data_IF_383748192368
#
_entry.id   IF_383748192368
#
_cell.length_a   1.000
_cell.length_b   1.000
_cell.length_c   1.000
_cell.angle_alpha   90.00
_cell.angle_beta   90.00
_cell.angle_gamma   90.00
#
_symmetry.space_group_name_H-M   'P 1'
#
loop_
_entity.id
_entity.type
_entity.pdbx_description
1 polymer ?
#
# COMPACT_ATOMS: atom_id res chain seq x y z
N UNK A 1 0.24 16.32 16.41
CA UNK A 1 1.41 16.48 15.15
C UNK A 1 0.96 15.57 14.46
N UNK A 2 0.69 16.01 13.13
CA UNK A 2 0.21 14.85 11.48
C UNK A 2 1.06 14.25 11.42
N UNK A 3 1.34 12.72 11.43
CA UNK A 3 2.38 11.92 10.90
C UNK A 3 2.82 12.59 9.80
N UNK A 4 4.31 12.76 9.35
CA UNK A 4 4.41 12.77 7.91
C UNK A 4 5.30 11.46 7.71
N UNK A 5 5.08 11.14 5.97
CA UNK A 5 6.09 10.10 5.68
C UNK A 5 6.18 10.54 4.37
N UNK A 6 7.79 10.30 3.93
CA UNK A 6 8.49 10.12 2.62
C UNK A 6 8.32 8.81 1.55
N UNK A 7 7.92 8.90 0.65
CA UNK A 7 8.61 7.80 -0.40
C UNK A 7 9.26 7.51 -1.15
N UNK A 8 9.67 6.66 -0.63
CA UNK A 8 11.16 6.40 -1.57
C UNK A 8 11.98 5.32 -2.57
N UNK A 9 12.59 5.26 -2.97
CA UNK A 9 13.25 3.87 -3.58
C UNK A 9 13.21 2.78 -2.67
N UNK A 10 13.65 1.59 -2.93
CA UNK A 10 13.76 0.40 -1.89
C UNK A 10 14.92 0.41 -1.92
N UNK A 11 15.71 0.28 -0.75
CA UNK A 11 17.09 -0.49 -0.68
C UNK A 11 16.83 -2.29 0.00
N UNK A 12 18.42 -2.87 -0.21
CA UNK A 12 17.99 -4.75 -0.02
C UNK A 12 18.11 -4.38 1.85
N UNK A 13 18.45 -3.23 2.41
CA UNK A 13 17.82 -3.25 3.62
C UNK A 13 16.13 -3.41 4.13
N UNK A 14 15.40 -2.86 3.30
CA UNK A 14 14.43 -2.12 3.43
C UNK A 14 14.05 -3.59 3.05
N UNK A 15 14.05 -4.19 1.78
CA UNK A 15 13.29 -5.60 1.54
C UNK A 15 13.84 -7.13 2.88
N UNK A 16 15.17 -6.52 3.19
CA UNK A 16 15.02 -7.52 4.71
C UNK A 16 14.38 -7.24 5.64
N UNK A 17 14.09 -6.13 5.80
CA UNK A 17 13.15 -5.67 6.77
C UNK A 17 11.35 -6.13 6.12
N UNK A 18 11.19 -6.10 5.64
CA UNK A 18 10.05 -6.49 4.96
C UNK A 18 9.94 -7.60 5.03
N UNK A 19 10.95 -8.61 4.56
CA UNK A 19 10.86 -10.12 5.23
C UNK A 19 11.01 -10.58 6.37
N UNK A 20 11.58 -9.58 7.36
CA UNK A 20 11.27 -9.93 8.74
C UNK A 20 10.07 -9.43 9.25
N UNK A 21 9.85 -8.64 8.89
CA UNK A 21 8.27 -8.20 9.50
C UNK A 21 7.15 -9.13 9.46
N UNK A 22 7.08 -10.01 7.84
CA UNK A 22 6.29 -10.10 7.47
C UNK A 22 6.25 -12.43 8.02
N UNK A 23 6.87 -12.36 9.00
CA UNK A 23 7.34 -13.83 9.72
C UNK A 23 6.35 -13.13 11.17
N UNK A 24 5.40 -12.27 11.23
CA UNK A 24 4.83 -11.94 12.46
C UNK A 24 3.43 -12.19 11.55
N UNK A 25 2.48 -12.96 11.92
CA UNK A 25 1.80 -13.05 11.35
C UNK A 25 0.51 -12.40 11.40
N UNK A 26 0.35 -11.47 12.41
CA UNK A 26 -0.69 -10.04 12.77
C UNK A 26 0.12 -9.08 11.49
N UNK A 27 0.83 -9.17 11.14
CA UNK A 27 1.59 -8.38 10.06
C UNK A 27 1.20 -8.59 8.70
N UNK A 28 1.87 -10.04 8.29
CA UNK A 28 1.20 -10.64 6.93
C UNK A 28 -0.24 -10.79 6.83
N UNK A 29 -0.92 -11.20 7.73
CA UNK A 29 -2.17 -11.17 7.80
C UNK A 29 -3.53 -10.15 7.17
N UNK A 30 -3.26 -8.98 7.73
CA UNK A 30 -3.66 -7.31 6.97
C UNK A 30 -2.74 -6.99 5.75
N UNK A 31 -1.67 -7.71 5.41
CA UNK A 31 -0.91 -7.23 3.67
C UNK A 31 -1.67 -8.21 2.86
N UNK A 32 -1.15 -9.36 2.37
CA UNK A 32 -1.95 -10.04 1.46
C UNK A 32 -2.30 -11.26 1.89
N UNK A 33 -2.24 -11.41 3.36
CA UNK A 33 -2.63 -12.49 4.02
C UNK A 33 -0.93 -13.82 4.06
N UNK A 34 -1.62 -14.86 4.02
CA UNK A 34 -0.82 -16.06 2.95
C UNK A 34 -0.80 -17.24 2.18
N UNK A 35 0.02 -17.30 1.66
CA UNK A 35 -0.04 -18.96 0.72
C UNK A 35 -0.87 -20.08 1.75
N UNK A 36 -1.51 -20.50 0.33
CA UNK A 36 -2.22 -22.02 0.66
C UNK A 36 -0.94 -23.25 1.59
N UNK A 37 0.17 -22.83 1.00
CA UNK A 37 1.49 -23.81 1.75
C UNK A 37 2.02 -23.11 2.89
N UNK A 38 0.96 -21.73 3.40
CA UNK A 38 1.66 -21.60 4.70
C UNK A 38 2.65 -20.07 5.03
N UNK A 39 3.81 -20.36 3.88
CA UNK A 39 4.42 -18.70 3.36
C UNK A 39 3.96 -17.74 3.69
N UNK A 40 4.03 -16.32 4.13
CA UNK A 40 3.32 -15.23 3.72
C UNK A 40 3.40 -14.65 2.39
N UNK A 41 2.59 -14.16 2.21
CA UNK A 41 2.11 -14.03 1.06
C UNK A 41 2.86 -12.41 0.58
N UNK A 42 3.50 -11.94 -0.53
CA UNK A 42 4.10 -11.05 -1.13
C UNK A 42 3.54 -10.85 -2.38
N UNK A 43 3.14 -9.81 -3.17
CA UNK A 43 3.11 -9.28 -4.42
C UNK A 43 4.30 -8.54 -4.99
N UNK A 44 4.27 -8.77 -6.45
CA UNK A 44 5.56 -8.19 -6.94
C UNK A 44 6.94 -8.87 -6.97
N UNK A 45 7.33 -8.91 -5.84
CA UNK A 45 8.34 -10.12 -5.69
C UNK A 45 8.79 -10.70 -3.94
N UNK A 46 9.23 -11.92 -4.41
CA UNK A 46 9.67 -12.70 -2.97
C UNK A 46 10.48 -11.93 -2.42
N UNK A 47 10.07 -11.14 -1.07
CA UNK A 47 11.11 -10.77 -0.13
C UNK A 47 12.37 -11.32 0.01
N UNK A 48 12.50 -12.51 0.16
CA UNK A 48 13.51 -13.11 1.05
C UNK A 48 14.15 -13.77 -0.54
N UNK A 49 13.84 -13.79 -1.90
CA UNK A 49 14.87 -13.94 -2.91
C UNK A 49 15.56 -13.25 -2.98
N UNK A 50 14.88 -11.48 -3.29
CA UNK A 50 15.32 -10.24 -3.55
C UNK A 50 16.46 -9.90 -2.46
N UNK A 51 16.51 -10.17 -1.17
CA UNK A 51 17.64 -10.23 -0.08
C UNK A 51 19.21 -10.62 -1.03
N UNK A 52 19.12 -11.85 -1.88
CA UNK A 52 20.59 -11.97 -2.25
C UNK A 52 20.19 -12.12 -3.79
N UNK A 53 19.61 -11.64 -4.59
CA UNK A 53 19.04 -11.61 -6.14
C UNK A 53 20.85 -10.49 -6.23
N UNK A 54 21.22 -10.68 -7.66
CA UNK A 54 22.26 -9.70 -8.08
C UNK A 54 21.46 -8.70 -8.93
N UNK A 55 22.42 -7.50 -9.44
CA UNK A 55 21.80 -6.51 -10.09
C UNK A 55 20.68 -6.86 -11.25
N UNK A 56 20.80 -7.38 -11.76
CA UNK A 56 19.98 -7.84 -12.86
C UNK A 56 18.50 -8.30 -12.12
N UNK A 57 18.45 -9.17 -11.71
CA UNK A 57 17.48 -9.32 -11.10
C UNK A 57 16.38 -8.35 -10.14
N UNK A 58 17.45 -7.32 -9.36
CA UNK A 58 17.18 -6.07 -8.93
C UNK A 58 16.57 -5.44 -9.76
N UNK A 59 17.20 -5.27 -10.37
CA UNK A 59 16.99 -4.26 -11.81
C UNK A 59 15.21 -4.23 -12.51
N UNK A 60 15.08 -5.58 -12.65
CA UNK A 60 14.41 -6.36 -13.54
C UNK A 60 12.95 -5.92 -12.17
N UNK A 61 13.01 -6.14 -11.07
CA UNK A 61 12.01 -6.08 -10.02
C UNK A 61 11.52 -4.65 -9.84
N UNK A 62 12.78 -3.63 -9.40
CA UNK A 62 12.24 -2.21 -9.02
C UNK A 62 12.27 -1.72 -10.05
N UNK A 63 13.06 -1.60 -10.65
CA UNK A 63 13.42 -0.54 -12.10
C UNK A 63 12.91 -0.95 -13.22
N UNK A 64 12.41 -2.05 -13.77
CA UNK A 64 12.20 -1.96 -15.24
C UNK A 64 10.53 -1.60 -15.19
N UNK A 65 10.25 -0.84 -16.35
CA UNK A 65 8.74 -0.23 -16.51
C UNK A 65 8.09 -1.32 -16.93
N UNK A 66 8.66 -2.06 -17.82
CA UNK A 66 8.41 -2.97 -18.58
C UNK A 66 8.03 -4.62 -17.91
N UNK A 67 8.38 -4.86 -16.20
CA UNK A 67 8.18 -5.85 -15.88
C UNK A 67 6.61 -6.12 -15.58
N UNK A 68 6.36 -7.31 -15.51
CA UNK A 68 5.25 -7.75 -15.62
C UNK A 68 4.54 -8.46 -13.96
N UNK A 69 3.77 -8.08 -13.39
CA UNK A 69 2.69 -7.11 -13.97
C UNK A 69 3.36 -5.94 -13.11
N UNK A 70 2.80 -4.96 -13.90
CA UNK A 70 3.94 -3.40 -13.30
C UNK A 70 3.56 -2.89 -11.94
N UNK A 71 4.12 -2.90 -10.97
CA UNK A 71 4.04 -2.30 -10.15
C UNK A 71 5.08 -1.67 -9.69
N UNK A 72 4.91 -0.26 -9.41
CA UNK A 72 5.83 0.66 -8.81
C UNK A 72 6.24 0.34 -6.92
N UNK A 73 7.24 0.37 -6.45
CA UNK A 73 7.55 -0.85 -4.85
C UNK A 73 8.28 0.55 -4.56
N UNK A 74 7.79 1.60 -3.33
CA UNK A 74 8.20 2.50 -2.89
C UNK A 74 8.48 2.13 -0.70
N UNK A 75 9.56 2.42 -0.30
CA UNK A 75 10.03 2.27 0.75
C UNK A 75 9.29 3.36 1.33
N UNK A 76 8.33 2.87 2.66
CA UNK A 76 7.81 4.29 3.35
C UNK A 76 8.74 4.74 4.46
N UNK A 77 9.02 5.86 4.74
CA UNK A 77 9.97 5.75 5.35
C UNK A 77 9.16 7.56 6.51
N UNK A 78 9.81 7.32 7.85
CA UNK A 78 9.53 8.77 8.28
C UNK A 78 9.92 10.22 8.24
N UNK A 79 9.46 11.07 8.02
CA UNK A 79 10.22 12.46 8.22
C UNK A 79 11.70 12.40 8.79
N UNK A 80 12.04 11.51 9.13
CA UNK A 80 13.50 11.45 10.05
C UNK A 80 14.23 10.09 9.60
N UNK A 81 13.87 9.78 8.03
CA UNK A 81 14.25 8.55 7.27
C UNK A 81 14.19 7.15 7.70
N UNK A 82 13.61 7.34 8.79
CA UNK A 82 13.57 6.06 9.26
C UNK A 82 12.64 4.97 8.36
N UNK A 83 12.71 3.77 8.01
CA UNK A 83 12.27 2.65 7.01
C UNK A 83 10.58 2.34 8.09
N UNK A 84 9.51 1.89 7.71
CA UNK A 84 8.16 2.13 8.53
C UNK A 84 7.26 0.62 7.89
N UNK A 85 7.50 0.80 6.57
CA UNK A 85 6.76 0.14 5.45
C UNK A 85 6.98 0.30 4.36
N UNK A 86 5.89 -0.42 3.68
CA UNK A 86 6.08 -0.46 1.94
C UNK A 86 4.82 0.14 1.17
N UNK A 87 5.06 0.93 0.10
CA UNK A 87 3.39 1.18 -0.60
C UNK A 87 3.70 0.86 -1.97
N UNK A 88 2.95 -0.34 -2.23
CA UNK A 88 2.46 -0.79 -3.65
C UNK A 88 1.80 -0.54 -4.86
N UNK A 89 1.73 0.17 -5.80
CA UNK A 89 1.08 0.55 -7.27
C UNK A 89 1.03 -0.16 -8.30
N UNK A 90 0.23 -1.13 -8.57
CA UNK A 90 -0.09 -2.15 -9.67
C UNK A 90 -0.84 -0.98 -10.85
N UNK A 91 -0.17 -0.67 -11.35
CA UNK A 91 -0.47 0.63 -12.45
C UNK A 91 -1.32 0.16 -13.69
N UNK A 92 -1.94 0.24 -14.22
CA UNK A 92 -2.70 0.11 -15.19
C UNK A 92 -3.06 1.32 -16.86
N UNK A 93 -1.79 1.81 -17.20
CA UNK A 93 -1.83 2.81 -17.93
C UNK A 93 -3.28 2.86 -19.08
N UNK A 94 -3.42 1.77 -19.36
CA UNK A 94 -4.66 2.03 -20.47
C UNK A 94 -5.94 2.27 -20.17
N UNK A 95 -5.94 1.84 -19.23
CA UNK A 95 -7.00 1.99 -18.10
C UNK A 95 -7.14 3.37 -17.46
N UNK A 96 -5.70 4.10 -17.02
CA UNK A 96 -5.66 5.29 -16.65
C UNK A 96 -5.79 5.12 -14.93
N UNK A 97 -5.83 3.86 -14.22
CA UNK A 97 -5.76 3.30 -13.25
C UNK A 97 -4.73 2.91 -12.24
N UNK A 98 -4.85 3.11 -11.12
CA UNK A 98 -3.76 1.95 -10.22
C UNK A 98 -4.46 1.70 -8.41
N UNK A 99 -4.20 0.35 -8.69
CA UNK A 99 -4.36 -0.78 -7.29
C UNK A 99 -2.72 0.02 -6.45
N UNK A 100 -3.79 0.47 -5.27
CA UNK A 100 -2.48 0.71 -4.12
C UNK A 100 -2.81 -0.29 -2.95
N UNK A 101 -1.57 -0.54 -2.53
CA UNK A 101 -1.20 -1.55 -1.43
C UNK A 101 -0.48 -0.41 -0.61
N UNK A 102 -0.85 -0.78 1.07
CA UNK A 102 -0.14 -0.55 1.74
C UNK A 102 0.52 -1.45 3.10
N UNK A 103 2.00 -1.28 3.40
CA UNK A 103 1.96 -1.67 4.60
C UNK A 103 2.30 -1.21 5.90
N UNK A 104 2.12 -1.04 6.90
CA UNK A 104 2.97 -0.16 7.86
C UNK A 104 4.06 -1.43 8.91
N UNK A 105 4.42 -2.05 8.54
CA UNK A 105 5.31 -3.44 9.10
C UNK A 105 5.87 -3.10 10.66
N UNK A 106 5.88 -2.03 11.37
CA UNK A 106 6.22 -1.44 12.45
C UNK A 106 4.89 -1.41 13.32
N UNK A 107 4.63 -2.72 14.19
CA UNK A 107 3.36 -2.50 14.68
C UNK A 107 2.95 -1.08 15.72
N UNK A 108 4.22 -1.09 16.48
CA UNK A 108 4.29 0.26 17.66
C UNK A 108 3.75 1.44 17.03
N UNK A 109 3.86 1.31 15.56
CA UNK A 109 3.75 2.86 14.54
C UNK A 109 1.70 2.66 14.32
N UNK A 110 1.14 1.43 14.35
CA UNK A 110 -0.18 1.19 14.13
C UNK A 110 -0.96 2.28 14.56
N UNK A 111 -1.75 3.35 14.39
CA UNK A 111 -2.91 3.50 14.75
C UNK A 111 -2.32 5.13 15.32
N UNK A 112 -0.80 5.33 14.64
CA UNK A 112 -0.82 6.76 14.56
C UNK A 112 -0.36 7.41 13.43
N UNK A 113 -1.40 7.36 12.81
CA UNK A 113 -1.71 7.74 11.54
C UNK A 113 -0.81 7.81 10.59
N UNK A 114 0.27 6.95 10.74
CA UNK A 114 1.20 6.61 9.18
C UNK A 114 0.75 6.25 8.29
N UNK A 115 -0.10 4.98 8.48
CA UNK A 115 -1.21 4.74 7.41
C UNK A 115 -1.55 5.83 6.47
N UNK A 116 -2.26 6.79 7.23
CA UNK A 116 -3.29 7.45 6.77
C UNK A 116 -2.50 8.46 6.17
N UNK A 117 -1.01 8.82 6.19
CA UNK A 117 -0.18 9.52 6.14
C UNK A 117 0.59 8.92 4.84
N UNK A 118 0.87 7.60 4.66
CA UNK A 118 1.29 7.12 3.21
C UNK A 118 0.32 6.21 2.53
N UNK A 119 -1.37 6.53 2.53
CA UNK A 119 -2.39 7.06 1.69
C UNK A 119 -2.48 8.00 0.85
N UNK A 120 -1.94 9.11 1.81
CA UNK A 120 -2.40 10.56 1.43
C UNK A 120 -1.06 10.36 0.56
N UNK A 121 -0.03 10.37 0.62
CA UNK A 121 1.33 10.61 0.19
C UNK A 121 1.26 9.49 -1.66
N UNK A 122 0.43 8.05 -1.30
CA UNK A 122 0.58 7.36 -2.64
C UNK A 122 -0.74 8.27 -3.26
N UNK A 123 -1.33 9.28 -2.87
CA UNK A 123 -2.33 9.56 -3.61
C UNK A 123 -2.28 10.37 -4.09
N UNK A 124 -1.22 11.61 -3.52
CA UNK A 124 -0.73 12.57 -4.36
C UNK A 124 0.23 11.96 -5.32
N UNK A 125 0.97 11.09 -5.27
CA UNK A 125 1.87 10.46 -6.20
C UNK A 125 0.99 9.52 -7.61
N UNK A 126 0.07 9.34 -7.68
CA UNK A 126 -0.77 8.63 -8.47
C UNK A 126 -1.87 9.98 -9.31
N UNK A 127 -2.52 10.87 -8.39
CA UNK A 127 -3.18 11.53 -9.27
C UNK A 127 -2.22 12.87 -9.56
N UNK A 128 -1.13 13.77 -9.11
CA UNK A 128 -0.74 14.28 -9.53
C UNK A 128 0.23 14.58 -10.24
N UNK A 129 1.55 13.43 -10.33
CA UNK A 129 2.30 13.07 -10.27
C UNK A 129 2.79 12.30 -11.68
N UNK A 130 1.35 10.89 -11.68
CA UNK A 130 1.42 10.01 -13.00
C UNK A 130 -0.06 10.63 -13.65
N UNK A 131 -0.74 11.47 -13.31
CA UNK A 131 -1.97 12.14 -13.98
C UNK A 131 -2.89 11.14 -13.95
N UNK A 132 -2.85 9.60 -13.14
CA UNK A 132 -4.01 8.42 -13.23
C UNK A 132 -5.65 9.68 -13.25
N UNK A 133 -6.20 8.40 -13.70
CA UNK A 133 -7.91 8.56 -12.93
C UNK A 133 -8.24 8.54 -11.96
N UNK A 134 -8.13 7.45 -11.71
CA UNK A 134 -8.85 6.39 -10.90
C UNK A 134 -7.46 5.84 -9.37
N UNK A 135 -7.86 5.64 -8.28
CA UNK A 135 -6.60 4.36 -7.28
C UNK A 135 -8.02 3.49 -6.48
N UNK A 136 -7.49 2.74 -6.30
CA UNK A 136 -8.74 1.29 -5.61
C UNK A 136 -7.35 0.66 -4.88
N UNK A 137 -8.00 0.14 -3.86
CA UNK A 137 -8.03 -0.97 -2.90
C UNK A 137 -9.04 -2.13 -2.66
N UNK A 138 -8.18 -2.89 -2.63
CA UNK A 138 -8.87 -4.39 -1.96
C UNK A 138 -8.43 -4.85 -0.63
N UNK A 139 -9.43 -4.44 0.38
CA UNK A 139 -9.65 -4.54 1.37
C UNK A 139 -10.19 -5.63 2.20
N UNK A 140 -9.48 -6.78 2.68
CA UNK A 140 -10.48 -8.05 3.75
C UNK A 140 -11.10 -7.17 4.55
N UNK A 141 -12.34 -8.11 4.28
CA UNK A 141 -13.38 -7.86 5.67
C UNK A 141 -12.73 -7.66 6.88
N UNK A 142 -11.97 -8.82 7.22
CA UNK A 142 -11.74 -8.65 8.73
C UNK A 142 -10.77 -7.35 8.68
N UNK A 143 -10.25 -6.70 7.92
CA UNK A 143 -9.03 -5.74 8.19
C UNK A 143 -10.15 -4.32 8.51
N UNK A 144 -10.76 -3.70 9.07
CA UNK A 144 -11.83 -3.41 9.67
C UNK A 144 -11.48 -1.53 9.96
N UNK A 145 -10.12 -1.37 10.22
CA UNK A 145 -8.89 -0.60 10.11
C UNK A 145 -8.58 0.33 9.16
N UNK A 146 -8.18 -0.74 8.60
CA UNK A 146 -7.74 0.06 7.07
C UNK A 146 -9.09 0.51 6.31
N UNK A 147 -10.39 -0.27 6.59
CA UNK A 147 -11.41 -0.05 5.34
C UNK A 147 -11.67 1.48 6.28
N UNK A 148 -11.81 1.12 7.28
CA UNK A 148 -12.34 2.69 8.09
C UNK A 148 -11.16 3.83 7.53
N UNK A 149 -10.24 3.52 7.68
CA UNK A 149 -9.15 4.63 7.36
C UNK A 149 -9.33 5.15 5.65
N UNK A 150 -9.54 4.08 4.59
CA UNK A 150 -9.92 3.96 3.30
C UNK A 150 -11.09 4.97 3.24
N UNK A 151 -12.60 4.61 3.69
CA UNK A 151 -13.30 5.51 3.97
C UNK A 151 -13.61 6.72 4.58
N UNK A 152 -12.41 6.99 5.20
CA UNK A 152 -12.91 8.44 6.03
C UNK A 152 -11.79 9.27 5.47
N UNK A 153 -10.54 8.99 4.45
CA UNK A 153 -10.21 9.68 3.26
C UNK A 153 -10.56 9.96 2.25
N UNK A 154 -12.57 9.05 1.97
CA UNK A 154 -13.37 9.21 1.26
C UNK A 154 -13.28 8.79 0.06
N UNK A 155 -12.50 7.40 0.24
CA UNK A 155 -13.19 6.57 -0.76
C UNK A 155 -14.48 5.20 -0.46
N UNK A 156 -14.82 5.31 -1.85
CA UNK A 156 -16.17 4.60 -2.05
C UNK A 156 -15.67 2.97 -1.94
N UNK A 157 -17.34 2.40 -1.47
CA UNK A 157 -17.18 1.24 -1.57
C UNK A 157 -18.04 0.87 -3.49
N UNK A 158 -17.26 -0.02 -3.90
CA UNK A 158 -18.18 0.14 -5.32
C UNK A 158 -18.20 -1.55 -5.73
N UNK A 159 -17.81 -2.59 -4.51
CA UNK A 159 -18.27 -3.85 -4.55
C UNK A 159 -17.55 -4.98 -3.62
N UNK A 160 -18.29 -6.10 -3.44
CA UNK A 160 -17.33 -7.12 -2.91
C UNK A 160 -17.00 -8.06 -3.18
N UNK A 161 -15.76 -8.59 -3.35
CA UNK A 161 -15.46 -9.78 -3.82
C UNK A 161 -15.12 -11.08 -2.79
N UNK A 162 -16.34 -11.88 -3.08
CA UNK A 162 -17.08 -13.09 -2.06
C UNK A 162 -15.54 -14.45 -1.87
N UNK A 163 -15.69 -14.57 -0.80
CA UNK A 163 -15.06 -15.61 -0.54
C UNK A 163 -13.12 -15.75 -1.09
N UNK A 164 -12.57 -13.91 -1.31
CA UNK A 164 -11.56 -13.26 -1.66
C UNK A 164 -10.59 -14.44 -1.41
N UNK A 165 -10.40 -14.13 0.09
CA UNK A 165 -9.05 -14.08 1.59
C UNK A 165 -9.45 -15.24 1.71
N UNK A 166 -8.29 -15.78 1.97
CA UNK A 166 -8.42 -17.32 3.52
C UNK A 166 -7.96 -16.30 4.87
N UNK A 167 -7.95 -16.75 5.74
CA UNK A 167 -7.49 -16.44 6.45
C UNK A 167 -8.24 -17.31 7.75
N UNK A 168 -7.77 -17.59 9.21
CA UNK A 168 -7.51 -18.95 10.01
C UNK A 168 -8.74 -19.30 9.84
N UNK A 169 -8.14 -20.43 8.94
CA UNK A 169 -8.66 -21.70 8.15
C UNK A 169 -9.82 -21.93 7.66
N UNK A 170 -10.77 -20.50 7.19
CA UNK A 170 -11.70 -19.94 6.45
C UNK A 170 -11.74 -19.00 5.38
N UNK A 171 -12.52 -18.86 4.19
CA UNK A 171 -12.81 -18.04 3.31
C UNK A 171 -13.47 -16.77 3.62
N UNK A 172 -12.84 -15.20 3.34
CA UNK A 172 -13.81 -14.45 3.84
C UNK A 172 -13.63 -13.52 2.58
N UNK A 173 -14.35 -12.66 2.59
CA UNK A 173 -14.73 -11.46 1.54
C UNK A 173 -13.49 -10.46 1.33
N UNK A 174 -13.46 -9.76 0.34
CA UNK A 174 -13.17 -8.28 0.79
C UNK A 174 -13.80 -7.53 -0.14
N UNK A 175 -13.83 -6.16 0.09
CA UNK A 175 -14.31 -4.62 -0.38
C UNK A 175 -13.09 -4.12 -0.92
N UNK A 176 -13.96 -4.07 -2.21
CA UNK A 176 -13.11 -2.46 -3.26
C UNK A 176 -13.55 -1.27 -2.76
N UNK A 177 -12.65 -0.60 -3.06
CA UNK A 177 -12.87 1.00 -2.68
C UNK A 177 -12.11 1.90 -3.49
N UNK A 178 -12.86 2.99 -4.18
CA UNK A 178 -12.55 3.27 -5.26
C UNK A 178 -12.54 4.94 -4.93
N UNK A 179 -11.30 5.69 -5.37
CA UNK A 179 -11.27 7.22 -5.78
C UNK A 179 -11.00 7.99 -6.77
N UNK A 180 -11.74 8.47 -7.07
CA UNK A 180 -11.54 9.57 -8.83
C UNK A 180 -10.67 10.50 -8.40
N UNK A 181 -9.73 11.07 -9.05
CA UNK A 181 -9.07 12.17 -8.99
C UNK A 181 -9.65 13.98 -9.08
N UNK A 182 -11.09 13.88 -9.45
CA UNK A 182 -11.86 15.01 -8.88
C UNK A 182 -12.36 14.30 -7.60
N UNK A 183 -12.56 13.89 -6.82
CA UNK A 183 -12.83 13.30 -5.42
C UNK A 183 -11.36 13.98 -4.40
N UNK A 184 -10.53 13.23 -4.91
CA UNK A 184 -9.30 13.87 -4.36
C UNK A 184 -8.88 15.53 -4.10
N UNK A 185 -9.31 15.68 -5.39
CA UNK A 185 -8.97 17.16 -5.45
C UNK A 185 -9.44 18.72 -4.34
N UNK A 186 -11.18 17.48 -4.26
CA UNK A 186 -12.39 18.11 -3.49
C UNK A 186 -11.81 17.85 -1.76
N UNK A 187 -10.78 16.86 -1.43
CA UNK A 187 -10.50 16.61 -0.34
C UNK A 187 -9.04 17.54 0.08
N UNK A 188 -8.53 17.65 -0.97
CA UNK A 188 -6.78 18.31 -0.87
C UNK A 188 -7.31 19.90 -0.90
N UNK A 189 -8.24 20.63 -1.15
CA UNK A 189 -8.58 21.70 -1.10
C UNK A 189 -9.16 21.78 0.21
N UNK A 190 -10.23 20.90 0.90
CA UNK A 190 -10.71 20.94 2.38
C UNK A 190 -9.60 20.67 3.12
N UNK A 191 -8.72 20.01 2.94
CA UNK A 191 -7.52 20.09 4.17
C UNK A 191 -6.61 21.46 4.53
N UNK A 192 -6.55 21.86 2.69
CA UNK A 192 -5.65 22.89 2.46
C UNK A 192 -6.25 24.21 3.43
N UNK A 193 -7.61 24.53 3.22
CA UNK A 193 -8.69 25.42 3.61
C UNK A 193 -8.63 25.37 5.24
N UNK A 194 -8.86 24.07 5.95
CA UNK A 194 -8.68 23.59 7.48
C UNK A 194 -7.81 24.38 7.96
N UNK A 195 -6.15 24.48 7.65
CA UNK A 195 -5.35 24.77 8.55
C UNK A 195 -5.41 26.14 8.18
N UNK A 196 -5.41 27.29 7.65
CA UNK A 196 -5.62 28.15 7.61
C UNK A 196 -6.84 29.05 8.58
N UNK A 197 -7.44 28.31 9.72
CA UNK A 197 -8.37 28.69 10.50
C UNK A 197 -8.21 28.61 12.16
N UNK A 198 -7.13 28.72 12.44
CA UNK A 198 -6.81 29.43 13.56
C UNK A 198 -5.47 30.19 14.04
#
# INVERSE_FOLDING_TARGET
MRSEVVLAEVTREDVARIADWLEDPEVSEMWFGRYTYGEPAHLGYEPRKMIDANEVEWDEVFHDPHHEPHRSILSVRTASGEHIGEAQLAIDEALGDAQLSILIGRKELWHRGYGTATVISCLDHIFRNLGLFRAWVDVPEYNTSARDMFEHLGFIHEGTLRQSRPHDGARHNSVILGMLANEYTRLSDSISQGTHSV
#
